data_IF_695598162880
#
_entry.id   IF_695598162880
#
_cell.length_a   1.000
_cell.length_b   1.000
_cell.length_c   1.000
_cell.angle_alpha   90.00
_cell.angle_beta   90.00
_cell.angle_gamma   90.00
#
_symmetry.space_group_name_H-M   'P 1'
#
loop_
_entity.id
_entity.type
_entity.pdbx_description
1 polymer ?
#
# COMPACT_ATOMS: atom_id res chain seq x y z
N UNK A 1 14.37 21.24 15.20
CA UNK A 1 13.35 22.16 14.03
C UNK A 1 12.36 20.31 13.50
N UNK A 2 11.35 20.85 13.56
CA UNK A 2 10.17 19.94 12.54
C UNK A 2 10.53 19.56 11.67
N UNK A 3 10.78 18.61 11.44
CA UNK A 3 10.97 17.80 9.64
C UNK A 3 9.84 18.95 8.91
N UNK A 4 10.04 19.81 7.84
CA UNK A 4 8.62 19.82 7.12
C UNK A 4 7.81 18.88 6.23
N UNK A 5 6.77 19.39 5.89
CA UNK A 5 5.90 17.86 5.10
C UNK A 5 6.35 17.91 4.40
N UNK A 6 6.87 18.61 3.27
CA UNK A 6 7.26 18.75 2.18
C UNK A 6 8.46 17.63 2.37
N UNK A 7 9.70 17.75 3.40
CA UNK A 7 10.71 17.19 3.79
C UNK A 7 10.49 15.40 4.44
N UNK A 8 9.44 15.62 4.69
CA UNK A 8 8.84 14.03 5.21
C UNK A 8 8.27 13.45 3.90
N UNK A 9 7.11 14.02 2.77
CA UNK A 9 6.89 13.67 1.16
C UNK A 9 8.19 12.92 0.55
N UNK A 10 8.79 13.75 1.06
CA UNK A 10 10.16 13.47 -0.04
C UNK A 10 11.32 12.45 0.34
N UNK A 11 11.38 12.44 1.68
CA UNK A 11 11.73 11.11 2.43
C UNK A 11 11.26 9.70 1.93
N UNK A 12 9.53 10.03 2.36
CA UNK A 12 8.98 8.76 1.61
C UNK A 12 9.28 8.33 0.35
N UNK A 13 9.06 8.87 -0.66
CA UNK A 13 9.04 8.93 -1.96
C UNK A 13 10.57 8.33 -2.13
N UNK A 14 11.49 9.04 -1.64
CA UNK A 14 12.84 8.60 -1.38
C UNK A 14 13.08 6.80 -1.24
N UNK A 15 12.37 6.64 0.14
CA UNK A 15 12.80 4.91 0.44
C UNK A 15 11.95 4.39 -0.59
N UNK A 16 10.87 4.57 -0.94
CA UNK A 16 9.82 3.94 -1.55
C UNK A 16 10.40 3.57 -3.32
N UNK A 17 11.35 4.80 -3.80
CA UNK A 17 12.01 4.34 -5.00
C UNK A 17 13.55 3.34 -4.82
N UNK A 18 14.28 3.61 -3.51
CA UNK A 18 15.37 3.10 -2.96
C UNK A 18 15.01 1.30 -2.89
N UNK A 19 14.33 1.11 -2.65
CA UNK A 19 13.28 -0.12 -1.63
C UNK A 19 13.99 -0.03 -0.06
N UNK A 20 13.83 -0.92 0.92
CA UNK A 20 13.86 -1.01 2.05
C UNK A 20 14.91 -2.39 2.47
N UNK A 21 16.61 -1.61 2.45
CA UNK A 21 17.60 -2.25 2.68
C UNK A 21 17.53 -3.07 3.95
N UNK A 22 16.98 -3.05 4.91
CA UNK A 22 16.67 -3.81 6.50
C UNK A 22 14.97 -2.71 6.86
N UNK A 23 15.29 -4.32 7.73
CA UNK A 23 13.69 -4.07 8.30
C UNK A 23 13.43 -3.15 9.41
N UNK A 24 14.49 -2.10 9.52
CA UNK A 24 15.00 -0.93 10.47
C UNK A 24 13.84 0.14 9.55
N UNK A 25 14.49 0.10 8.08
CA UNK A 25 14.54 1.12 7.12
C UNK A 25 12.63 1.02 7.14
N UNK A 26 12.24 -0.10 6.83
CA UNK A 26 10.70 -0.37 6.98
C UNK A 26 10.09 0.28 7.92
N UNK A 27 10.32 -0.23 8.94
CA UNK A 27 9.72 0.41 10.39
C UNK A 27 10.04 2.13 10.69
N UNK A 28 11.24 2.42 9.56
CA UNK A 28 11.35 4.10 9.86
C UNK A 28 10.39 4.81 9.17
N UNK A 29 10.23 4.12 8.25
CA UNK A 29 9.05 4.55 6.94
C UNK A 29 7.76 4.29 7.14
N UNK A 30 7.14 3.07 7.97
CA UNK A 30 5.63 3.25 8.25
C UNK A 30 5.13 4.44 9.48
N UNK A 31 7.03 4.64 10.36
CA UNK A 31 6.50 5.78 11.07
C UNK A 31 6.70 7.23 10.59
N UNK A 32 7.48 7.51 9.51
CA UNK A 32 7.29 8.42 9.02
C UNK A 32 5.84 8.68 8.09
N UNK A 33 5.55 7.61 7.72
CA UNK A 33 4.28 7.56 6.80
C UNK A 33 3.34 8.15 7.84
N UNK A 34 2.86 7.53 8.39
CA UNK A 34 1.69 7.28 9.74
C UNK A 34 2.00 9.09 10.07
N UNK A 35 2.78 9.34 10.29
CA UNK A 35 3.22 10.77 10.44
C UNK A 35 2.72 11.87 10.02
N UNK A 36 2.72 11.71 8.31
CA UNK A 36 2.83 12.06 7.41
C UNK A 36 1.25 12.18 7.03
N UNK A 37 0.82 11.61 6.65
CA UNK A 37 -0.92 11.37 7.16
C UNK A 37 -1.25 11.58 8.01
N UNK A 38 -1.17 11.11 9.01
CA UNK A 38 -2.04 12.23 10.01
C UNK A 38 -1.70 13.65 10.50
N UNK A 39 -1.18 14.38 10.24
CA UNK A 39 -0.57 15.60 9.50
C UNK A 39 -1.30 16.55 8.80
N UNK A 40 -1.49 15.61 7.42
CA UNK A 40 -2.23 15.70 6.16
C UNK A 40 -3.52 15.71 5.88
N UNK A 41 -3.46 14.68 6.36
CA UNK A 41 -4.76 13.22 5.84
C UNK A 41 -4.79 12.90 4.63
N UNK A 42 -3.44 12.97 4.11
CA UNK A 42 -2.86 12.53 2.00
C UNK A 42 -2.38 10.94 2.73
N UNK A 43 -3.69 10.34 2.28
CA UNK A 43 -3.42 8.95 2.68
C UNK A 43 -2.81 7.97 1.25
N UNK A 44 -1.81 8.76 0.77
CA UNK A 44 -1.85 8.86 -0.80
C UNK A 44 -0.60 7.87 -0.92
N UNK A 45 0.58 7.04 0.16
CA UNK A 45 1.31 6.77 0.49
C UNK A 45 0.54 5.28 0.83
N UNK A 46 -0.07 5.12 1.71
CA UNK A 46 -0.95 3.86 1.94
C UNK A 46 -2.16 3.67 0.73
N UNK A 47 -2.20 4.62 0.44
CA UNK A 47 -3.38 3.71 -0.92
C UNK A 47 -2.21 3.22 -1.99
N UNK A 48 -1.16 3.77 -2.69
CA UNK A 48 -0.15 3.83 -3.30
C UNK A 48 0.31 2.11 -3.08
N UNK A 49 0.63 1.38 -1.57
CA UNK A 49 1.31 0.05 -0.94
C UNK A 49 0.46 -0.92 -0.96
N UNK A 50 -1.04 -0.19 -0.83
CA UNK A 50 -2.01 -1.62 -0.94
C UNK A 50 -2.56 -1.89 -2.31
N UNK A 51 -2.30 -0.76 -3.27
CA UNK A 51 -2.82 -0.66 -4.75
C UNK A 51 -1.44 -1.85 -5.43
N UNK A 52 -0.32 -1.24 -4.98
CA UNK A 52 0.61 -1.92 -5.31
C UNK A 52 0.90 -3.80 -4.95
N UNK A 53 0.38 -4.00 -3.46
CA UNK A 53 0.48 -5.68 -3.29
C UNK A 53 -0.68 -5.67 -3.77
N UNK A 54 -1.63 -5.73 -4.36
CA UNK A 54 -2.85 -5.71 -5.34
C UNK A 54 -2.78 -6.65 -6.56
N UNK A 55 -2.21 -5.30 -7.19
CA UNK A 55 -1.20 -6.12 -8.28
C UNK A 55 -0.13 -6.87 -8.65
N UNK A 56 0.59 -7.05 -7.63
CA UNK A 56 1.56 -7.72 -7.79
C UNK A 56 0.92 -9.43 -7.27
N UNK A 57 -0.18 -9.46 -6.61
CA UNK A 57 -0.75 -10.77 -6.08
C UNK A 57 -1.50 -11.43 -7.59
N UNK A 58 -1.93 -10.12 -8.06
CA UNK A 58 -2.48 -10.28 -9.81
C UNK A 58 -2.13 -10.45 -10.92
N UNK A 59 -0.58 -10.03 -10.84
CA UNK A 59 0.24 -10.32 -11.89
C UNK A 59 1.37 -11.17 -11.85
N UNK A 60 1.67 -11.69 -10.49
CA UNK A 60 2.52 -12.63 -9.75
C UNK A 60 2.01 -14.06 -10.95
N UNK A 61 2.78 -14.47 -11.52
CA UNK A 61 3.06 -15.84 -12.70
C UNK A 61 2.16 -17.18 -11.44
N UNK A 62 3.02 -17.08 -9.94
CA UNK A 62 2.49 -18.01 -8.88
C UNK A 62 1.15 -18.19 -8.83
N UNK A 63 0.08 -17.19 -8.92
CA UNK A 63 -1.32 -16.89 -8.56
C UNK A 63 -1.75 -17.27 -9.88
N UNK A 64 -2.89 -17.85 -9.78
CA UNK A 64 -4.05 -18.17 -11.05
C UNK A 64 -5.29 -17.39 -10.86
N UNK A 65 -4.48 -16.15 -11.23
CA UNK A 65 -5.71 -15.07 -11.09
C UNK A 65 -6.56 -15.13 -11.97
N UNK A 66 -7.56 -14.84 -11.86
CA UNK A 66 -8.34 -14.70 -10.56
C UNK A 66 -9.07 -15.74 -9.81
N UNK A 67 -8.61 -17.10 -10.31
CA UNK A 67 -8.43 -18.28 -9.26
C UNK A 67 -7.10 -18.84 -8.15
N UNK A 68 -7.30 -17.70 -7.12
CA UNK A 68 -6.62 -17.61 -6.49
C UNK A 68 -6.77 -18.73 -5.53
N UNK A 69 -5.63 -19.14 -4.79
CA UNK A 69 -5.53 -20.08 -3.29
C UNK A 69 -6.25 -19.31 -2.73
N UNK A 70 -6.87 -20.10 -1.64
CA UNK A 70 -8.04 -19.57 -0.33
C UNK A 70 -6.91 -18.80 0.39
N UNK A 71 -5.82 -18.95 1.13
CA UNK A 71 -5.03 -18.00 1.44
C UNK A 71 -4.63 -16.53 0.81
N UNK A 72 -4.23 -16.81 -0.27
CA UNK A 72 -3.95 -15.44 -0.75
C UNK A 72 -5.13 -14.85 -1.22
N UNK A 73 -6.43 -15.27 -1.85
CA UNK A 73 -7.58 -14.70 -1.76
C UNK A 73 -7.79 -14.15 -0.74
N UNK A 74 -7.60 -14.55 0.71
CA UNK A 74 -8.05 -13.93 1.67
C UNK A 74 -7.23 -12.35 2.40
N UNK A 75 -5.94 -12.81 1.57
CA UNK A 75 -5.23 -11.79 1.64
C UNK A 75 -5.29 -10.53 0.90
N UNK A 76 -6.12 -10.99 -0.15
CA UNK A 76 -6.32 -10.05 -1.53
C UNK A 76 -7.45 -9.26 -1.00
N UNK A 77 -8.80 -10.40 -0.35
CA UNK A 77 -9.70 -9.55 0.10
C UNK A 77 -9.69 -8.66 1.48
N UNK A 78 -8.65 -8.76 2.04
CA UNK A 78 -8.01 -7.78 3.28
C UNK A 78 -7.31 -6.55 2.60
N UNK A 79 -6.60 -6.76 1.82
CA UNK A 79 -6.04 -5.60 1.22
C UNK A 79 -7.09 -4.84 0.55
N UNK A 80 -8.17 -5.10 -0.06
CA UNK A 80 -9.42 -4.57 -0.30
C UNK A 80 -9.72 -4.11 0.67
N UNK A 81 -10.50 -4.02 1.38
CA UNK A 81 -11.03 -4.07 2.51
C UNK A 81 -10.58 -2.71 3.13
N UNK A 82 -9.30 -2.93 3.42
CA UNK A 82 -8.45 -1.88 3.58
C UNK A 82 -8.54 -0.44 2.81
N UNK A 83 -8.37 -1.06 1.35
CA UNK A 83 -8.67 0.41 0.63
C UNK A 83 -9.77 0.48 0.69
N UNK A 84 -10.69 0.18 0.46
CA UNK A 84 -12.37 0.69 1.15
C UNK A 84 -12.28 1.60 1.87
N UNK A 85 -11.97 1.83 3.32
CA UNK A 85 -11.37 2.81 3.98
C UNK A 85 -10.67 3.71 3.20
N UNK A 86 -10.12 3.72 2.51
CA UNK A 86 -9.52 5.07 2.45
C UNK A 86 -9.60 5.78 0.56
N UNK A 87 -10.35 4.57 -0.11
CA UNK A 87 -10.79 4.60 -1.83
C UNK A 87 -11.46 3.60 -2.28
N UNK A 88 -12.84 4.17 -2.22
CA UNK A 88 -14.29 3.12 -2.17
C UNK A 88 -13.95 2.78 -3.87
N UNK A 89 -13.53 3.60 -4.35
CA UNK A 89 -13.94 3.63 -6.09
C UNK A 89 -12.71 2.38 -6.51
N UNK A 90 -11.35 2.91 -6.02
CA UNK A 90 -10.44 1.68 -6.30
C UNK A 90 -10.51 0.31 -5.55
N UNK A 91 -11.26 0.10 -4.55
CA UNK A 91 -11.12 -1.06 -3.98
C UNK A 91 -12.23 -1.94 -4.80
N UNK A 92 -13.71 -1.10 -5.09
CA UNK A 92 -14.97 -1.92 -5.86
C UNK A 92 -14.24 -2.11 -7.53
N UNK A 93 -12.95 -1.27 -7.56
CA UNK A 93 -12.38 -1.97 -9.14
C UNK A 93 -11.50 -3.17 -9.11
N UNK A 94 -11.01 -3.26 -8.05
CA UNK A 94 -10.17 -4.70 -7.43
C UNK A 94 -11.49 -5.43 -6.75
N UNK A 95 -12.45 -5.73 -6.35
CA UNK A 95 -13.40 -6.42 -6.08
C UNK A 95 -14.07 -7.35 -7.30
N UNK A 96 -14.18 -6.14 -8.99
CA UNK A 96 -14.45 -6.68 -9.46
C UNK A 96 -13.71 -7.67 -10.25
N UNK A 97 -12.39 -7.40 -9.87
CA UNK A 97 -11.23 -8.34 -10.78
C UNK A 97 -11.30 -9.55 -10.27
N UNK A 98 -11.99 -10.20 -9.11
CA UNK A 98 -12.17 -11.84 -8.81
C UNK A 98 -13.45 -11.95 -8.74
N UNK A 99 -14.62 -11.42 -9.61
CA UNK A 99 -15.63 -11.87 -10.17
C UNK A 99 -15.94 -12.10 -11.33
#
# INVERSE_FOLDING_TARGET
>A
MAQTLEEMRYQLEEWLAQGFASPEDRGNYQTLKEQYEDETLDFSFSKREITGQLELIITSRENDFPSLDEVTKAEFLDLVAQLDELDQEQADYYRKQLA
#
